data_IF_233588549108
#
_entry.id   IF_233588549108
#
_cell.length_a   1.000
_cell.length_b   1.000
_cell.length_c   1.000
_cell.angle_alpha   90.00
_cell.angle_beta   90.00
_cell.angle_gamma   90.00
#
_symmetry.space_group_name_H-M   'P 1'
#
loop_
_entity.id
_entity.type
_entity.pdbx_description
1 polymer ?
#
# COMPACT_ATOMS: atom_id res chain seq x y z
N UNK A 1 -36.70 138.83 -10.99
CA UNK A 1 -37.46 137.48 -10.32
C UNK A 1 -36.35 136.75 -9.77
N UNK A 2 -35.61 136.53 -9.15
CA UNK A 2 -35.65 136.27 -8.06
C UNK A 2 -35.27 134.37 -7.89
N UNK A 3 -33.84 134.24 -7.73
CA UNK A 3 -33.34 132.91 -7.61
C UNK A 3 -33.91 131.08 -7.07
N UNK A 4 -33.40 130.34 -6.96
CA UNK A 4 -32.13 130.16 -6.59
C UNK A 4 -30.99 129.28 -6.86
N UNK A 5 -29.67 129.21 -6.48
CA UNK A 5 -29.04 128.60 -5.05
C UNK A 5 -28.50 127.03 -5.62
N UNK A 6 -27.21 126.54 -5.46
CA UNK A 6 -26.69 126.33 -4.52
C UNK A 6 -27.21 124.03 -4.20
N UNK A 7 -26.39 123.71 -4.39
CA UNK A 7 -24.76 123.35 -3.67
C UNK A 7 -24.85 121.96 -4.40
N UNK A 8 -23.15 121.94 -3.88
CA UNK A 8 -22.54 120.79 -4.05
C UNK A 8 -22.87 118.86 -3.06
N UNK A 9 -22.21 117.80 -3.89
CA UNK A 9 -22.79 116.77 -3.10
C UNK A 9 -21.98 115.86 -3.94
N UNK A 10 -20.03 115.88 -3.52
CA UNK A 10 -19.17 115.35 -3.96
C UNK A 10 -18.67 114.60 -2.78
N UNK A 11 -19.32 114.29 -1.72
CA UNK A 11 -19.30 113.73 -0.17
C UNK A 11 -20.05 111.81 -0.24
N UNK A 12 -20.16 111.30 -1.18
CA UNK A 12 -20.93 110.01 -1.04
C UNK A 12 -19.27 108.85 -1.63
N UNK A 13 -18.27 108.41 -1.35
CA UNK A 13 -17.22 107.70 -1.21
C UNK A 13 -17.35 106.83 -0.25
N UNK A 14 -18.10 105.89 -0.05
CA UNK A 14 -17.93 104.66 1.21
C UNK A 14 -17.51 103.57 0.57
N UNK A 15 -15.74 103.46 1.03
CA UNK A 15 -14.84 102.24 1.22
C UNK A 15 -15.30 101.65 2.02
N UNK A 16 -15.80 100.22 0.76
CA UNK A 16 -16.47 99.33 2.10
C UNK A 16 -15.42 98.16 1.54
N UNK A 17 -14.43 98.47 3.16
CA UNK A 17 -13.15 97.18 3.66
C UNK A 17 -14.00 95.78 3.33
N UNK A 18 -13.84 95.31 2.10
CA UNK A 18 -14.24 93.78 2.78
C UNK A 18 -12.97 92.96 2.68
N UNK A 19 -12.84 92.35 4.20
CA UNK A 19 -12.05 91.14 5.17
C UNK A 19 -12.68 90.02 4.21
N UNK A 20 -11.91 89.56 3.30
CA UNK A 20 -11.37 88.24 2.58
C UNK A 20 -11.14 87.12 4.18
N UNK A 21 -12.34 85.99 3.87
CA UNK A 21 -11.47 85.06 4.97
C UNK A 21 -10.45 84.08 4.19
N UNK A 22 -9.38 83.74 5.02
CA UNK A 22 -8.84 83.06 3.89
C UNK A 22 -8.81 81.82 4.63
N UNK A 23 -9.19 80.69 3.72
CA UNK A 23 -9.53 79.25 4.15
C UNK A 23 -8.37 78.47 4.22
N UNK A 24 -8.85 78.02 5.82
CA UNK A 24 -7.82 76.64 6.22
C UNK A 24 -7.38 75.80 5.14
N UNK A 25 -6.22 75.58 5.03
CA UNK A 25 -5.66 74.80 3.76
C UNK A 25 -6.30 73.35 4.33
N UNK A 26 -7.29 72.55 4.19
CA UNK A 26 -7.44 71.59 4.18
C UNK A 26 -6.69 70.13 3.57
N UNK A 27 -6.04 69.44 4.38
CA UNK A 27 -4.65 68.35 4.77
C UNK A 27 -4.75 67.27 3.18
N UNK A 28 -3.52 67.55 2.86
CA UNK A 28 -3.07 66.45 1.85
C UNK A 28 -3.02 65.00 2.33
N UNK A 29 -3.99 64.32 3.85
CA UNK A 29 -3.89 63.00 4.71
C UNK A 29 -4.99 62.60 3.92
N UNK A 30 -6.02 62.78 2.73
CA UNK A 30 -6.70 61.75 2.30
C UNK A 30 -6.08 60.42 1.50
N UNK A 31 -5.05 60.76 0.11
CA UNK A 31 -4.80 60.00 -0.40
C UNK A 31 -3.53 59.14 0.18
N UNK A 32 -2.96 59.36 1.21
CA UNK A 32 -1.93 59.02 1.95
C UNK A 32 -2.40 57.60 2.60
N UNK A 33 -3.61 57.79 3.20
CA UNK A 33 -4.87 56.38 3.58
C UNK A 33 -4.96 55.29 3.01
N UNK A 34 -5.80 56.51 2.06
CA UNK A 34 -6.30 55.36 0.57
C UNK A 34 -5.02 54.13 0.28
N UNK A 35 -3.82 54.64 0.28
CA UNK A 35 -3.05 53.42 -0.38
C UNK A 35 -2.50 52.88 1.07
N UNK A 36 -2.53 53.31 2.36
CA UNK A 36 -2.66 52.00 3.23
C UNK A 36 -3.58 51.22 3.51
N UNK A 37 -4.83 52.14 3.08
CA UNK A 37 -5.72 50.92 3.19
C UNK A 37 -5.70 49.90 1.88
N UNK A 38 -5.42 50.22 0.94
CA UNK A 38 -5.20 49.74 -0.21
C UNK A 38 -4.19 48.31 0.16
N UNK A 39 -2.83 48.70 0.81
CA UNK A 39 -1.98 47.94 0.98
C UNK A 39 -2.24 46.96 1.99
N UNK A 40 -3.00 47.19 3.38
CA UNK A 40 -3.47 46.61 4.21
C UNK A 40 -4.30 45.46 3.93
N UNK A 41 -5.44 46.11 2.62
CA UNK A 41 -6.62 45.16 2.03
C UNK A 41 -5.18 43.79 1.41
N UNK A 42 -4.68 44.19 0.38
CA UNK A 42 -3.80 43.13 -0.19
C UNK A 42 -3.57 42.11 0.57
N UNK A 43 -2.41 42.72 1.72
CA UNK A 43 -1.62 42.05 3.18
C UNK A 43 -1.99 40.88 3.76
N UNK A 44 -3.53 41.54 3.81
CA UNK A 44 -4.87 40.31 4.25
C UNK A 44 -5.48 39.26 3.69
N UNK A 45 -5.76 39.55 2.37
CA UNK A 45 -6.11 38.59 1.49
C UNK A 45 -4.78 37.84 0.82
N UNK A 46 -3.63 38.56 0.79
CA UNK A 46 -2.68 37.64 0.29
C UNK A 46 -2.23 36.25 0.96
N UNK A 47 -2.11 36.36 2.60
CA UNK A 47 -1.66 34.45 2.97
C UNK A 47 -2.85 33.96 2.55
N UNK A 48 -3.96 34.30 2.20
CA UNK A 48 -5.66 33.36 1.96
C UNK A 48 -5.19 32.83 0.67
N UNK A 49 -4.99 33.72 0.00
CA UNK A 49 -4.88 33.38 -1.48
C UNK A 49 -3.74 32.05 -1.69
N UNK A 50 -2.56 32.50 -1.27
CA UNK A 50 -1.61 31.69 -1.34
C UNK A 50 -1.48 30.06 -0.70
N UNK A 51 -2.70 30.35 0.49
CA UNK A 51 -3.21 28.94 0.82
C UNK A 51 -3.55 28.24 0.54
N UNK A 52 -4.84 28.65 -0.32
CA UNK A 52 -5.73 28.09 -1.05
C UNK A 52 -5.04 27.49 -2.62
N UNK A 53 -3.93 28.42 -3.33
CA UNK A 53 -3.31 27.95 -4.15
C UNK A 53 -2.53 26.55 -4.51
N UNK A 54 -1.77 26.96 -3.28
CA UNK A 54 -0.87 25.61 -2.26
C UNK A 54 -1.53 24.16 -2.21
N UNK A 55 -2.98 24.42 -1.04
CA UNK A 55 -3.60 23.16 -1.30
C UNK A 55 -4.25 23.01 -2.11
N UNK A 56 -4.43 23.29 -3.52
CA UNK A 56 -5.34 23.04 -4.80
C UNK A 56 -3.83 22.18 -5.44
N UNK A 57 -2.74 22.80 -5.78
CA UNK A 57 -1.73 22.17 -6.46
C UNK A 57 -1.11 20.83 -5.51
N UNK A 58 -0.99 20.97 -4.35
CA UNK A 58 -1.12 19.93 -3.59
C UNK A 58 -1.71 18.67 -3.81
N UNK A 59 -3.04 19.08 -3.60
CA UNK A 59 -4.04 17.95 -3.70
C UNK A 59 -4.51 17.84 -5.57
N UNK A 60 -3.54 18.22 -6.16
CA UNK A 60 -3.52 17.83 -7.45
C UNK A 60 -2.53 16.83 -7.82
N UNK A 61 -1.09 17.03 -7.19
CA UNK A 61 0.31 16.61 -7.45
C UNK A 61 -0.30 15.24 -6.36
N UNK A 62 -0.43 15.07 -5.45
CA UNK A 62 -1.06 13.87 -4.53
C UNK A 62 -1.97 12.91 -5.39
N UNK A 63 -2.70 13.60 -5.96
CA UNK A 63 -4.26 13.00 -7.10
C UNK A 63 -3.40 11.88 -8.17
N UNK A 64 -2.00 12.65 -8.45
CA UNK A 64 -1.28 12.19 -9.48
C UNK A 64 -0.28 11.13 -8.78
N UNK A 65 0.25 11.62 -7.96
CA UNK A 65 1.26 10.62 -7.03
C UNK A 65 0.39 8.97 -6.96
N UNK A 66 -0.80 8.99 -6.39
CA UNK A 66 -1.62 7.93 -6.25
C UNK A 66 -2.37 6.87 -7.60
N UNK A 67 -2.21 7.40 -8.20
CA UNK A 67 -2.44 7.23 -9.70
C UNK A 67 -1.05 6.39 -10.53
N UNK A 68 0.03 6.85 -9.98
CA UNK A 68 1.38 6.04 -10.71
C UNK A 68 1.76 4.80 -9.06
N UNK A 69 1.41 5.62 -8.03
CA UNK A 69 1.91 4.40 -6.95
C UNK A 69 0.47 2.72 -7.07
N UNK A 70 -1.04 3.38 -7.68
CA UNK A 70 -1.27 2.07 -7.69
C UNK A 70 -0.93 1.64 -8.72
N UNK A 71 -0.90 1.73 -9.77
CA UNK A 71 -0.41 1.05 -11.25
C UNK A 71 1.30 0.79 -10.68
N UNK A 72 2.26 1.25 -9.85
CA UNK A 72 3.27 0.14 -9.58
C UNK A 72 2.95 -1.13 -8.47
N UNK A 73 2.13 -1.11 -7.57
CA UNK A 73 1.51 -1.96 -6.76
C UNK A 73 0.44 -2.58 -7.26
N UNK A 74 -0.07 -2.74 -8.32
CA UNK A 74 -0.91 -3.68 -9.12
C UNK A 74 0.83 -4.44 -10.07
N UNK A 75 1.38 -3.99 -10.54
CA UNK A 75 2.81 -4.50 -11.03
C UNK A 75 3.42 -5.31 -10.10
N UNK A 76 3.83 -4.96 -8.77
CA UNK A 76 4.19 -5.58 -7.97
C UNK A 76 3.55 -6.63 -7.11
N UNK A 77 2.22 -6.55 -7.59
CA UNK A 77 1.10 -7.73 -6.42
C UNK A 77 1.15 -8.99 -7.51
N UNK A 78 0.96 -8.48 -9.00
CA UNK A 78 1.14 -9.71 -10.28
C UNK A 78 2.57 -10.12 -10.33
N UNK A 79 3.82 -9.95 -9.97
CA UNK A 79 5.01 -10.23 -9.75
C UNK A 79 5.53 -10.96 -8.55
N UNK A 80 4.95 -10.54 -7.57
CA UNK A 80 4.72 -11.06 -6.14
C UNK A 80 3.83 -12.31 -6.17
N UNK A 81 2.89 -12.20 -6.57
CA UNK A 81 1.64 -13.54 -6.90
C UNK A 81 2.08 -14.42 -8.31
N UNK A 82 3.26 -14.15 -9.03
CA UNK A 82 3.79 -15.37 -9.80
C UNK A 82 5.25 -15.94 -8.81
N UNK A 83 6.10 -14.74 -7.82
CA UNK A 83 7.28 -15.83 -7.75
C UNK A 83 6.64 -16.89 -6.66
N UNK A 84 5.35 -16.16 -5.66
CA UNK A 84 4.81 -16.99 -5.11
C UNK A 84 4.42 -18.50 -5.06
N UNK A 85 3.79 -18.23 -6.30
CA UNK A 85 3.77 -19.61 -7.39
C UNK A 85 4.71 -20.65 -7.30
N UNK A 86 5.65 -19.83 -8.44
CA UNK A 86 7.27 -20.71 -8.48
C UNK A 86 7.35 -21.34 -6.86
N UNK A 87 7.87 -20.08 -6.37
CA UNK A 87 8.35 -20.79 -4.43
C UNK A 87 7.12 -21.87 -4.44
N UNK A 88 6.21 -22.05 -4.61
CA UNK A 88 5.24 -23.09 -4.21
C UNK A 88 5.28 -24.37 -4.61
N UNK A 89 5.74 -23.98 -5.93
CA UNK A 89 6.05 -25.63 -6.90
C UNK A 89 7.51 -25.89 -6.44
N UNK A 90 8.26 -25.52 -6.15
CA UNK A 90 9.49 -25.83 -5.77
C UNK A 90 9.71 -26.22 -4.72
N UNK A 91 8.92 -25.43 -3.12
CA UNK A 91 8.98 -25.89 -1.60
C UNK A 91 7.88 -27.33 -2.09
N UNK A 92 6.76 -27.28 -2.57
CA UNK A 92 6.27 -28.73 -2.93
C UNK A 92 7.28 -30.20 -2.94
N UNK A 93 7.92 -29.92 -4.84
CA UNK A 93 8.97 -30.91 -4.70
C UNK A 93 9.99 -31.13 -3.45
N UNK A 94 9.97 -30.40 -3.21
CA UNK A 94 11.17 -30.43 -1.69
C UNK A 94 10.71 -31.14 -0.50
N UNK A 95 9.64 -30.96 -0.42
CA UNK A 95 8.46 -31.33 0.77
C UNK A 95 8.40 -32.52 0.43
N UNK A 96 7.61 -33.07 -0.88
CA UNK A 96 7.60 -34.32 -1.44
C UNK A 96 9.33 -34.99 -1.13
N UNK A 97 10.64 -34.92 -1.36
CA UNK A 97 11.45 -35.64 -1.44
C UNK A 97 11.75 -35.98 0.04
N UNK A 98 12.02 -34.69 0.94
CA UNK A 98 11.83 -34.59 2.67
C UNK A 98 10.75 -35.53 3.02
N UNK A 99 9.60 -35.48 2.56
CA UNK A 99 8.50 -36.73 3.04
C UNK A 99 9.41 -38.31 2.69
N UNK A 100 9.63 -38.61 1.60
CA UNK A 100 10.11 -40.04 1.06
C UNK A 100 11.39 -40.37 1.94
N UNK A 101 12.70 -39.50 1.63
CA UNK A 101 13.72 -39.55 2.82
C UNK A 101 13.36 -40.04 4.16
N UNK A 102 12.27 -40.03 4.82
CA UNK A 102 11.80 -40.27 5.95
C UNK A 102 11.31 -41.49 5.93
N UNK A 103 10.84 -42.52 4.63
CA UNK A 103 10.81 -43.86 4.93
C UNK A 103 11.57 -44.86 4.68
N UNK A 104 11.55 -45.79 6.10
CA UNK A 104 12.21 -46.60 6.10
C UNK A 104 11.68 -47.62 6.76
N UNK A 105 11.85 -48.70 6.03
CA UNK A 105 11.58 -50.41 6.17
C UNK A 105 12.50 -50.69 7.87
N UNK A 106 11.09 -50.99 8.30
CA UNK A 106 12.04 -51.09 9.80
C UNK A 106 12.10 -52.95 9.97
N UNK A 107 11.45 -53.85 9.63
CA UNK A 107 10.99 -55.49 9.25
C UNK A 107 10.77 -55.79 8.11
N UNK A 108 10.70 -57.13 7.72
CA UNK A 108 9.88 -58.23 7.34
C UNK A 108 9.68 -59.23 8.02
N UNK A 109 8.51 -59.99 7.41
CA UNK A 109 8.01 -60.96 8.07
C UNK A 109 7.31 -61.87 6.85
N UNK A 110 6.96 -63.01 6.81
CA UNK A 110 6.11 -64.01 6.18
C UNK A 110 4.72 -64.54 7.12
N UNK A 111 3.59 -64.46 6.55
CA UNK A 111 2.48 -64.38 7.59
C UNK A 111 2.08 -64.92 6.54
N UNK A 112 1.38 -66.68 7.23
CA UNK A 112 0.28 -67.95 5.94
C UNK A 112 0.61 -67.45 4.08
N UNK A 113 2.12 -67.35 4.12
CA UNK A 113 2.66 -66.95 2.76
C UNK A 113 2.36 -66.00 2.00
N UNK A 114 1.97 -65.08 2.79
CA UNK A 114 1.78 -63.35 2.80
C UNK A 114 3.05 -63.02 3.17
N UNK A 115 3.73 -61.66 2.44
CA UNK A 115 5.12 -61.08 2.73
C UNK A 115 4.22 -59.56 3.06
N UNK A 116 4.45 -59.98 4.56
CA UNK A 116 4.48 -58.47 5.44
C UNK A 116 5.47 -57.74 5.80
N UNK A 117 5.39 -56.15 5.53
CA UNK A 117 6.63 -55.61 5.52
C UNK A 117 5.83 -54.12 6.99
N UNK A 118 6.74 -53.96 7.65
CA UNK A 118 6.86 -53.31 9.04
C UNK A 118 7.60 -52.12 8.09
N UNK A 119 7.05 -50.83 8.41
CA UNK A 119 7.48 -49.90 7.65
C UNK A 119 7.32 -48.32 8.81
N UNK A 120 8.42 -47.88 8.44
CA UNK A 120 8.03 -46.38 9.40
C UNK A 120 7.58 -45.24 7.64
N UNK A 121 6.93 -44.89 8.31
CA UNK A 121 6.62 -43.57 6.74
C UNK A 121 6.47 -42.25 6.88
N UNK A 122 7.08 -42.09 8.37
CA UNK A 122 7.10 -40.44 8.80
C UNK A 122 5.99 -40.20 8.47
N UNK A 123 6.07 -38.99 7.88
CA UNK A 123 4.91 -38.22 7.16
C UNK A 123 4.65 -38.35 5.31
N UNK A 124 4.94 -39.17 4.67
CA UNK A 124 4.64 -39.37 3.57
C UNK A 124 3.81 -40.68 3.87
N UNK A 125 2.70 -40.44 2.58
CA UNK A 125 1.79 -41.55 2.37
C UNK A 125 2.13 -42.54 1.63
N UNK A 126 1.42 -43.75 1.57
CA UNK A 126 1.56 -45.41 1.14
C UNK A 126 1.97 -44.93 -0.33
N UNK A 127 1.22 -44.17 -0.81
CA UNK A 127 1.33 -44.07 -2.18
C UNK A 127 3.16 -43.40 -2.52
N UNK A 128 3.67 -42.74 -2.52
CA UNK A 128 4.35 -41.92 -2.59
C UNK A 128 6.10 -42.50 -1.94
N UNK A 129 5.32 -43.10 -0.75
CA UNK A 129 6.66 -44.30 -0.05
C UNK A 129 6.43 -45.82 -1.06
N UNK A 130 5.70 -46.05 -2.28
CA UNK A 130 5.53 -47.41 -3.06
C UNK A 130 6.71 -47.75 -3.59
N UNK A 131 7.54 -46.71 -4.21
CA UNK A 131 8.34 -47.36 -5.14
C UNK A 131 9.89 -47.39 -3.99
N UNK A 132 9.93 -46.90 -3.36
CA UNK A 132 11.21 -46.89 -2.21
C UNK A 132 11.10 -48.36 -1.51
N UNK A 133 9.91 -48.42 -0.53
CA UNK A 133 9.32 -49.38 -0.23
C UNK A 133 9.57 -50.60 -1.07
N UNK A 134 9.10 -50.55 -2.18
CA UNK A 134 9.51 -52.22 -3.13
C UNK A 134 10.91 -52.74 -3.30
N UNK A 135 11.67 -51.11 -3.29
CA UNK A 135 13.09 -50.99 -3.45
C UNK A 135 13.91 -51.59 -2.35
N UNK A 136 13.83 -51.47 -0.97
CA UNK A 136 13.96 -51.91 0.38
C UNK A 136 13.60 -53.18 1.06
N UNK A 137 12.19 -53.52 0.72
CA UNK A 137 11.79 -54.80 0.81
C UNK A 137 12.35 -56.07 0.04
N UNK A 138 12.93 -55.74 -1.52
CA UNK A 138 13.39 -56.53 -2.05
C UNK A 138 14.82 -56.55 -1.99
N UNK A 139 15.87 -55.89 -1.74
CA UNK A 139 16.88 -55.62 -0.80
C UNK A 139 17.04 -56.68 0.27
N UNK A 140 15.80 -56.30 1.17
CA UNK A 140 15.36 -57.17 2.66
C UNK A 140 14.82 -58.78 2.65
N UNK A 141 14.19 -59.10 1.45
CA UNK A 141 14.16 -60.31 1.04
C UNK A 141 15.23 -61.00 0.03
N UNK A 142 15.81 -60.74 -0.25
CA UNK A 142 17.09 -60.97 -1.44
C UNK A 142 16.54 -61.24 -2.76
N UNK A 143 15.65 -60.52 -3.04
CA UNK A 143 14.52 -61.34 -4.40
C UNK A 143 14.16 -60.14 -4.91
N UNK A 144 13.82 -60.62 -5.98
CA UNK A 144 12.69 -59.43 -7.19
C UNK A 144 11.37 -59.44 -6.69
N UNK A 145 11.04 -58.55 -6.27
CA UNK A 145 9.17 -58.71 -5.94
C UNK A 145 8.24 -58.21 -6.85
N UNK A 146 8.89 -57.88 -7.89
CA UNK A 146 7.80 -57.35 -9.12
C UNK A 146 6.46 -57.99 -9.42
N UNK A 147 5.58 -57.08 -9.55
CA UNK A 147 4.01 -57.95 -9.76
C UNK A 147 3.66 -58.47 -8.56
N UNK A 148 4.75 -58.39 -7.47
CA UNK A 148 4.12 -59.39 -5.90
C UNK A 148 3.13 -58.09 -4.86
N UNK A 149 2.10 -58.65 -4.34
CA UNK A 149 1.31 -57.90 -3.53
C UNK A 149 2.26 -57.97 -1.73
N UNK A 150 2.97 -56.43 -1.26
CA UNK A 150 2.85 -56.58 -0.04
C UNK A 150 1.83 -56.24 0.85
N UNK A 151 1.91 -56.76 2.37
CA UNK A 151 0.96 -56.21 3.05
C UNK A 151 1.94 -55.43 3.84
N UNK A 152 1.29 -53.53 3.76
CA UNK A 152 2.15 -52.76 4.52
C UNK A 152 1.77 -52.68 5.85
N UNK A 153 2.23 -53.00 7.23
CA UNK A 153 1.76 -51.95 8.25
C UNK A 153 2.84 -51.41 8.84
N UNK A 154 2.23 -50.28 9.74
CA UNK A 154 3.04 -49.10 10.31
C UNK A 154 4.04 -49.29 11.30
N UNK A 155 4.89 -48.99 11.73
CA UNK A 155 5.61 -48.76 12.65
C UNK A 155 4.71 -47.96 13.69
N UNK A 156 4.85 -48.34 14.81
CA UNK A 156 4.52 -47.64 16.38
C UNK A 156 5.03 -47.95 17.66
N UNK A 157 6.59 -47.63 17.23
CA UNK A 157 7.66 -47.91 18.11
C UNK A 157 6.72 -49.07 19.10
N UNK A 158 6.82 -49.34 20.62
CA UNK A 158 6.41 -49.92 21.22
C UNK A 158 5.08 -50.67 21.11
N UNK A 159 4.45 -50.01 20.50
CA UNK A 159 2.78 -50.67 19.85
C UNK A 159 2.55 -51.46 19.22
N UNK A 160 1.61 -52.55 18.83
CA UNK A 160 1.11 -53.24 17.49
C UNK A 160 1.59 -52.44 17.28
N UNK A 161 1.61 -53.02 15.39
CA UNK A 161 1.57 -52.36 14.02
C UNK A 161 0.71 -52.52 13.55
N UNK A 162 0.09 -51.21 12.78
CA UNK A 162 -1.29 -51.35 12.28
C UNK A 162 -1.15 -51.61 10.99
N UNK A 163 -2.20 -52.20 10.48
CA UNK A 163 -1.87 -52.51 8.73
C UNK A 163 -2.48 -50.91 8.40
N UNK A 164 -1.67 -50.67 7.35
CA UNK A 164 -2.13 -49.70 6.42
C UNK A 164 -2.46 -49.79 5.13
N UNK A 165 -2.51 -51.10 5.08
CA UNK A 165 -2.87 -51.43 3.44
C UNK A 165 -1.99 -52.60 2.67
N UNK A 166 -2.27 -52.64 1.05
CA UNK A 166 -1.62 -53.22 0.48
C UNK A 166 -0.95 -53.09 -0.49
N UNK A 167 0.23 -53.01 -0.76
CA UNK A 167 1.66 -51.80 -2.28
C UNK A 167 1.54 -53.54 -3.04
N UNK A 168 1.22 -53.21 -4.41
CA UNK A 168 1.53 -54.42 -5.35
C UNK A 168 3.12 -53.44 -6.17
N UNK A 169 4.28 -54.40 -6.18
CA UNK A 169 5.27 -53.68 -6.53
C UNK A 169 5.65 -53.81 -7.56
N UNK A 170 5.68 -53.19 -8.80
CA UNK A 170 5.95 -52.93 -10.01
C UNK A 170 7.60 -53.44 -10.82
#
# INVERSE_FOLDING_TARGET
MKDPHIDHSLSDLTFRKRSRPVPARAEPTSHFWTGVAIFVGVALIHPFYSYQVQTRLAARDINAAVGEFSNQMNKMGEQAQRQVQESARESAAAALQRRQEGVRLMGTTLVGGNRVVIVDLGQATLGEAKATLCRQAAASFREPLAGERLRVQRHRGRQPAVDVGRITCD
#
